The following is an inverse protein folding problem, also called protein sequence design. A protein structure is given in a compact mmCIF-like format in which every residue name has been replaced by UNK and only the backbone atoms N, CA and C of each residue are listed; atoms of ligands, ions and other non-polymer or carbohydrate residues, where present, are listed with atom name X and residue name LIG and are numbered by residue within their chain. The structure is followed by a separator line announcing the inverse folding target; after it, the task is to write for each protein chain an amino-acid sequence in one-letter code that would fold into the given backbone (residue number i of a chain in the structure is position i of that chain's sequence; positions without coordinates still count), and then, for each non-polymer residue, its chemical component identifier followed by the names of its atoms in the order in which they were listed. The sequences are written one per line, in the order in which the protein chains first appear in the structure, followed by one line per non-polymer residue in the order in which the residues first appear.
data_IF_729713163773
#
_entry.id   IF_729713163773
#
_cell.length_a   1.000
_cell.length_b   1.000
_cell.length_c   1.000
_cell.angle_alpha   90.00
_cell.angle_beta   90.00
_cell.angle_gamma   90.00
#
_symmetry.space_group_name_H-M   'P 1'
#
loop_
_entity.id
_entity.type
_entity.pdbx_description
1 polymer ?
#
# COMPACT_ATOMS: atom_id res chain seq x y z
N UNK A 1 -11.37 -31.79 -31.28
CA UNK A 1 -10.73 -31.57 -29.98
C UNK A 1 -12.64 -31.11 -29.58
N UNK A 2 -12.93 -31.79 -28.87
CA UNK A 2 -14.88 -32.25 -28.36
C UNK A 2 -14.83 -30.49 -27.19
N UNK A 3 -16.18 -29.64 -27.66
CA UNK A 3 -16.42 -28.60 -26.58
C UNK A 3 -16.75 -29.07 -24.62
N UNK A 4 -17.04 -30.17 -25.03
CA UNK A 4 -16.75 -30.81 -23.68
C UNK A 4 -15.60 -30.83 -22.65
N UNK A 5 -14.45 -30.97 -23.59
CA UNK A 5 -13.05 -31.05 -23.01
C UNK A 5 -12.57 -29.64 -22.86
N UNK A 6 -12.51 -28.59 -23.59
CA UNK A 6 -12.57 -27.10 -23.64
C UNK A 6 -12.92 -26.49 -22.42
N UNK A 7 -14.46 -26.83 -22.39
CA UNK A 7 -15.22 -26.27 -21.17
C UNK A 7 -14.58 -27.08 -19.76
N UNK A 8 -14.39 -27.99 -19.59
CA UNK A 8 -13.99 -29.03 -18.72
C UNK A 8 -12.66 -28.04 -18.11
N UNK A 9 -12.24 -28.25 -18.99
CA UNK A 9 -10.54 -27.58 -18.48
C UNK A 9 -10.66 -26.14 -18.03
N UNK A 10 -11.72 -25.18 -18.75
CA UNK A 10 -11.83 -23.54 -18.44
C UNK A 10 -11.83 -23.81 -16.86
N UNK A 11 -13.33 -24.70 -16.50
CA UNK A 11 -13.80 -24.98 -15.38
C UNK A 11 -12.67 -25.08 -14.17
N UNK A 12 -11.82 -26.25 -14.67
CA UNK A 12 -10.19 -26.42 -13.92
C UNK A 12 -9.47 -25.49 -13.57
N UNK A 13 -9.41 -24.18 -14.59
CA UNK A 13 -8.59 -24.01 -14.60
C UNK A 13 -8.89 -22.38 -13.59
N UNK A 14 -10.59 -22.35 -13.81
CA UNK A 14 -10.93 -21.21 -13.09
C UNK A 14 -10.80 -21.48 -11.62
N UNK A 15 -11.28 -22.85 -11.22
CA UNK A 15 -11.12 -23.44 -9.77
C UNK A 15 -9.51 -23.16 -9.31
N UNK A 16 -8.96 -23.43 -10.17
CA UNK A 16 -7.12 -23.07 -9.83
C UNK A 16 -6.84 -21.64 -9.41
N UNK A 17 -7.19 -21.01 -9.86
CA UNK A 17 -7.11 -19.55 -10.33
C UNK A 17 -7.84 -19.11 -8.49
N UNK A 18 -9.60 -19.46 -8.52
CA UNK A 18 -9.94 -19.17 -7.57
C UNK A 18 -9.96 -19.80 -5.87
N UNK A 19 -8.83 -20.89 -6.03
CA UNK A 19 -8.15 -21.29 -4.73
C UNK A 19 -6.68 -20.70 -4.91
N UNK A 20 -5.89 -19.68 -5.58
CA UNK A 20 -4.31 -18.81 -5.34
C UNK A 20 -4.48 -18.73 -4.03
N UNK A 21 -3.70 -18.89 -3.23
CA UNK A 21 -3.92 -18.45 -2.00
C UNK A 21 -2.83 -17.23 -2.04
N UNK A 22 -3.32 -15.88 -3.21
CA UNK A 22 -2.68 -14.87 -3.11
C UNK A 22 -1.95 -14.27 -1.85
N UNK A 23 -2.78 -14.37 -0.86
CA UNK A 23 -2.61 -13.50 0.46
C UNK A 23 -1.51 -14.39 0.93
N UNK A 24 -0.82 -15.72 0.92
CA UNK A 24 0.54 -16.18 0.96
C UNK A 24 1.35 -16.23 -0.09
N UNK A 25 1.46 -14.92 -0.74
CA UNK A 25 2.58 -14.42 -1.45
C UNK A 25 3.72 -14.48 0.05
N UNK A 26 4.63 -15.14 -0.27
CA UNK A 26 5.95 -15.01 0.79
C UNK A 26 6.43 -13.83 0.19
N UNK A 27 5.97 -12.36 -0.79
CA UNK A 27 7.04 -11.70 -1.64
C UNK A 27 6.27 -10.80 -1.56
N UNK A 28 6.85 -9.45 -1.49
CA UNK A 28 6.67 -7.64 -1.84
C UNK A 28 7.00 -7.46 -2.84
N UNK A 29 6.19 -6.19 -2.80
CA UNK A 29 7.22 -5.19 -4.23
C UNK A 29 8.21 -5.17 -3.66
N UNK A 30 9.18 -4.62 -4.74
CA UNK A 30 10.81 -4.84 -4.26
C UNK A 30 10.68 -2.99 -3.86
N UNK A 31 9.86 -1.91 -4.25
CA UNK A 31 10.12 -0.67 -4.29
C UNK A 31 10.21 -0.27 -2.22
N UNK A 32 9.69 -0.71 -1.67
CA UNK A 32 9.60 -0.77 -0.04
C UNK A 32 10.07 -1.59 0.59
N UNK A 33 9.63 -1.36 1.61
CA UNK A 33 10.61 -2.98 2.95
C UNK A 33 9.03 -2.83 3.56
N UNK A 34 9.41 -4.29 4.34
CA UNK A 34 8.14 -5.14 4.81
C UNK A 34 8.97 -5.57 6.20
N UNK A 35 8.67 -4.90 7.63
CA UNK A 35 9.13 -6.10 8.52
C UNK A 35 7.68 -6.30 9.53
N UNK A 36 8.07 -7.74 9.93
CA UNK A 36 7.16 -8.13 11.30
C UNK A 36 7.42 -7.59 12.90
N UNK A 37 7.00 -7.27 13.50
CA UNK A 37 7.33 -6.54 15.28
C UNK A 37 6.75 -7.24 16.09
N UNK A 38 7.53 -7.70 17.14
CA UNK A 38 6.83 -8.22 18.10
C UNK A 38 6.80 -7.13 19.29
N UNK A 39 5.35 -6.79 19.53
CA UNK A 39 5.38 -6.40 20.69
C UNK A 39 5.53 -6.41 21.88
N UNK A 40 6.05 -6.06 23.22
CA UNK A 40 5.97 -4.57 23.33
C UNK A 40 7.54 -3.81 22.37
N UNK A 41 8.38 -5.30 22.58
CA UNK A 41 9.90 -4.82 22.20
C UNK A 41 10.47 -4.45 21.00
N UNK A 42 9.06 -4.10 19.83
CA UNK A 42 9.61 -4.09 18.63
C UNK A 42 10.49 -4.66 17.97
N UNK A 43 10.76 -6.27 18.52
CA UNK A 43 11.86 -7.31 17.69
C UNK A 43 11.22 -7.83 16.56
N UNK A 44 12.06 -7.63 15.53
CA UNK A 44 12.27 -7.47 14.04
C UNK A 44 12.07 -9.37 13.91
N UNK A 45 11.03 -9.83 13.63
CA UNK A 45 10.72 -11.15 13.40
C UNK A 45 10.78 -11.73 11.86
N UNK A 46 10.32 -10.76 11.20
CA UNK A 46 10.82 -11.04 9.66
C UNK A 46 11.18 -9.50 9.15
N UNK A 47 11.71 -9.94 8.00
CA UNK A 47 12.24 -8.90 7.24
C UNK A 47 12.02 -9.12 5.78
N UNK A 48 11.80 -8.22 4.57
CA UNK A 48 11.81 -8.73 3.40
C UNK A 48 13.16 -8.64 3.03
N UNK A 49 13.56 -9.78 1.95
CA UNK A 49 14.62 -9.98 1.42
C UNK A 49 15.67 -8.91 0.48
N UNK A 50 14.69 -7.60 0.62
CA UNK A 50 15.95 -6.01 0.34
C UNK A 50 15.39 -5.03 1.38
N UNK A 51 16.06 -5.99 2.37
CA UNK A 51 16.83 -4.53 3.15
C UNK A 51 17.95 -4.25 3.05
N UNK A 52 18.77 -4.99 2.43
CA UNK A 52 20.07 -4.41 1.66
C UNK A 52 20.18 -3.17 1.47
N UNK A 53 19.06 -2.92 0.05
CA UNK A 53 18.94 -1.70 -0.66
C UNK A 53 18.61 -0.64 0.17
N UNK A 54 17.98 -0.86 1.42
CA UNK A 54 17.76 0.13 2.49
C UNK A 54 18.33 0.73 3.78
N UNK A 55 18.21 -0.36 4.34
CA UNK A 55 19.14 -0.27 5.44
C UNK A 55 20.90 -0.53 5.54
N UNK A 56 20.94 -1.00 4.34
CA UNK A 56 22.49 -1.47 4.21
C UNK A 56 23.00 -2.80 4.66
N UNK A 57 22.13 -3.81 5.33
CA UNK A 57 22.28 -4.96 5.56
C UNK A 57 21.69 -6.23 5.57
N UNK A 58 22.10 -7.07 5.59
CA UNK A 58 20.96 -8.55 4.76
C UNK A 58 20.05 -8.98 5.98
N UNK A 59 18.62 -9.48 5.76
CA UNK A 59 17.84 -9.86 6.75
C UNK A 59 18.37 -10.57 7.50
N UNK A 60 19.22 -12.04 7.84
CA UNK A 60 20.01 -12.16 8.68
C UNK A 60 20.87 -11.48 9.98
N UNK A 61 21.16 -10.24 9.56
CA UNK A 61 22.08 -9.32 10.34
C UNK A 61 20.98 -8.79 11.43
N UNK A 62 19.69 -8.44 10.56
CA UNK A 62 18.17 -7.59 11.12
C UNK A 62 17.35 -8.13 12.19
N UNK A 63 17.09 -9.60 12.32
CA UNK A 63 16.19 -10.56 12.55
C UNK A 63 16.56 -10.65 14.20
N UNK A 64 15.93 -11.05 14.91
CA UNK A 64 15.80 -11.22 16.37
C UNK A 64 16.40 -9.87 17.43
N UNK A 65 16.71 -8.80 16.44
CA UNK A 65 17.27 -7.69 16.78
C UNK A 65 15.92 -6.13 17.47
N UNK A 66 15.93 -5.36 18.78
CA UNK A 66 15.10 -4.72 18.24
C UNK A 66 15.39 -3.41 17.30
N UNK A 67 14.37 -3.24 16.92
CA UNK A 67 13.88 -1.70 15.92
C UNK A 67 14.77 -0.66 16.19
N UNK A 68 15.13 -0.38 17.50
CA UNK A 68 15.98 0.21 18.25
C UNK A 68 17.26 0.07 17.93
N UNK A 69 18.23 -0.59 17.48
CA UNK A 69 19.05 -0.37 16.89
C UNK A 69 19.75 -0.42 15.43
N UNK A 70 18.76 0.05 15.07
CA UNK A 70 18.22 0.35 13.42
C UNK A 70 17.68 1.83 12.90
N UNK A 71 16.81 2.44 14.29
CA UNK A 71 16.25 3.55 13.99
C UNK A 71 16.81 4.84 15.35
N UNK A 72 16.62 5.77 15.44
CA UNK A 72 17.32 6.45 16.50
C UNK A 72 15.98 6.28 17.76
N UNK A 73 16.45 6.84 18.42
CA UNK A 73 15.38 6.48 20.48
C UNK A 73 14.47 7.52 19.71
N UNK A 74 14.48 8.33 19.33
CA UNK A 74 13.51 9.31 18.60
C UNK A 74 12.27 8.66 18.22
N UNK A 75 12.41 8.00 17.12
CA UNK A 75 11.52 7.64 16.24
C UNK A 75 10.72 6.63 16.73
N UNK A 76 12.03 5.56 17.54
CA UNK A 76 11.01 4.56 18.08
C UNK A 76 10.00 4.78 19.41
N UNK A 77 10.58 5.79 20.16
CA UNK A 77 9.77 6.47 21.20
C UNK A 77 8.50 6.93 20.99
N UNK A 78 8.51 7.70 19.90
CA UNK A 78 7.16 8.24 18.78
C UNK A 78 6.70 7.50 18.68
N UNK A 79 6.61 6.35 17.64
CA UNK A 79 6.07 5.36 17.56
C UNK A 79 6.01 4.20 18.48
N UNK A 80 6.39 3.85 19.63
CA UNK A 80 5.39 3.13 20.90
C UNK A 80 4.53 3.93 21.57
N UNK A 81 4.93 5.67 21.70
CA UNK A 81 3.72 6.73 21.72
C UNK A 81 2.28 6.19 20.64
N UNK A 82 2.27 6.34 19.65
CA UNK A 82 1.47 6.55 18.77
C UNK A 82 0.75 4.87 19.07
N UNK A 83 1.59 3.84 19.15
CA UNK A 83 0.44 2.54 19.05
C UNK A 83 0.04 2.19 20.42
N UNK A 84 0.03 3.48 22.07
CA UNK A 84 -0.52 3.16 22.67
C UNK A 84 -1.98 4.35 22.71
N UNK A 85 -1.94 5.17 21.50
CA UNK A 85 -2.86 6.41 22.25
C UNK A 85 -3.03 6.93 21.08
N UNK A 86 -3.18 5.94 19.76
CA UNK A 86 -4.25 6.25 18.80
C UNK A 86 -4.53 4.85 18.20
N UNK A 87 -5.51 5.08 17.02
CA UNK A 87 -6.49 4.04 16.09
C UNK A 87 -5.14 4.03 15.02
N UNK A 88 -4.27 2.83 14.69
CA UNK A 88 -3.32 2.94 13.67
C UNK A 88 -3.70 3.30 12.35
N UNK A 89 -5.18 2.48 11.87
CA UNK A 89 -5.70 4.02 10.83
C UNK A 89 -5.45 4.99 10.52
N UNK A 90 -5.17 5.82 11.91
CA UNK A 90 -5.65 7.75 11.95
C UNK A 90 -3.91 8.00 11.85
N UNK A 91 -3.28 7.50 12.39
CA UNK A 91 -1.80 7.58 12.42
C UNK A 91 -1.16 7.34 11.20
N UNK A 92 -1.43 6.26 10.30
CA UNK A 92 -0.90 6.06 9.11
C UNK A 92 -1.17 7.26 7.76
N UNK A 93 -0.13 7.72 7.29
CA UNK A 93 1.24 7.13 7.07
C UNK A 93 1.61 7.89 8.77
N UNK A 94 3.15 7.51 9.37
CA UNK A 94 4.14 7.80 9.94
C UNK A 94 5.87 7.43 9.39
N UNK A 95 6.25 9.00 8.93
CA UNK A 95 7.36 9.47 8.78
C UNK A 95 8.62 8.94 9.58
N UNK A 96 9.43 8.11 8.99
CA UNK A 96 10.85 7.36 9.59
C UNK A 96 11.67 7.99 8.32
N UNK A 97 13.12 7.80 8.99
CA UNK A 97 14.44 8.52 8.78
C UNK A 97 15.89 7.59 8.35
N UNK A 98 16.18 7.46 8.05
CA UNK A 98 17.32 6.58 8.09
C UNK A 98 18.64 7.19 7.54
N UNK A 99 19.77 6.87 8.11
CA UNK A 99 21.37 7.89 7.79
C UNK A 99 22.35 6.86 7.42
N UNK A 100 22.31 6.47 6.59
CA UNK A 100 23.66 5.36 6.30
C UNK A 100 24.97 6.28 5.65
N UNK A 101 25.29 7.59 6.62
CA UNK A 101 26.75 8.16 6.74
C UNK A 101 26.78 8.88 4.89
N UNK A 102 26.46 8.52 4.01
CA UNK A 102 26.29 9.02 2.72
C UNK A 102 25.04 9.86 2.27
N UNK A 103 23.49 9.21 2.74
CA UNK A 103 22.75 9.44 2.31
C UNK A 103 21.22 9.56 3.50
N UNK A 104 20.94 10.35 2.96
CA UNK A 104 19.50 10.31 4.16
C UNK A 104 18.39 9.81 3.53
N UNK A 105 17.64 9.20 3.74
CA UNK A 105 16.61 8.63 3.38
C UNK A 105 14.95 8.78 4.06
N UNK A 106 14.11 9.29 3.57
CA UNK A 106 12.84 9.52 4.70
C UNK A 106 11.72 8.44 4.20
N UNK A 107 11.34 7.92 5.05
CA UNK A 107 10.03 7.03 4.34
C UNK A 107 8.77 7.09 4.89
N UNK A 108 7.39 6.66 4.24
CA UNK A 108 6.62 7.12 4.56
C UNK A 108 5.83 5.57 5.10
N UNK A 109 6.05 5.26 6.47
CA UNK A 109 5.53 4.32 7.74
C UNK A 109 4.20 3.78 6.92
N UNK A 110 3.43 2.38 6.81
CA UNK A 110 2.20 1.91 6.81
C UNK A 110 2.43 0.87 8.07
N UNK A 111 1.85 1.17 8.72
CA UNK A 111 1.73 0.18 10.34
C UNK A 111 0.18 -0.17 10.13
N UNK A 112 0.58 -1.54 10.38
CA UNK A 112 -0.96 -2.17 10.92
C UNK A 112 -0.68 -3.46 11.55
N UNK A 113 -2.17 -4.19 12.07
CA UNK A 113 -1.69 -5.25 12.72
C UNK A 113 -2.57 -6.73 12.24
N UNK A 114 -1.75 -7.51 12.29
CA UNK A 114 -2.36 -8.92 12.01
C UNK A 114 -2.01 -10.35 12.34
N UNK A 115 -3.21 -10.80 13.00
CA UNK A 115 -3.10 -12.11 14.05
C UNK A 115 -2.20 -11.70 15.32
N UNK A 116 -1.88 -10.38 15.65
CA UNK A 116 -1.49 -9.92 17.15
C UNK A 116 0.46 -9.89 17.19
N UNK A 117 0.01 -9.12 15.67
CA UNK A 117 1.81 -9.34 14.84
C UNK A 117 1.82 -7.77 14.41
N UNK A 118 2.58 -6.90 14.87
CA UNK A 118 2.74 -5.35 14.33
C UNK A 118 3.15 -5.55 12.94
N UNK A 119 2.95 -5.41 11.21
CA UNK A 119 3.50 -5.23 10.48
C UNK A 119 4.07 -3.48 10.08
N UNK A 120 5.29 -3.40 9.94
CA UNK A 120 5.48 -2.08 9.24
C UNK A 120 6.31 -2.17 7.84
N UNK A 121 5.48 -1.40 6.94
CA UNK A 121 5.73 -1.08 5.61
C UNK A 121 6.63 0.17 5.54
N UNK A 122 7.59 -0.03 4.48
CA UNK A 122 7.98 1.62 4.66
C UNK A 122 8.59 1.60 3.02
N UNK A 123 7.61 3.23 2.19
CA UNK A 123 8.27 3.41 1.17
C UNK A 123 9.02 4.68 1.10
N UNK A 124 10.28 4.50 0.50
CA UNK A 124 11.29 5.44 0.53
C UNK A 124 10.39 7.02 -0.17
N UNK A 125 9.93 7.80 0.60
CA UNK A 125 9.88 9.48 0.11
C UNK A 125 10.96 9.58 -0.76
N UNK A 126 10.32 10.16 -2.01
CA UNK A 126 11.28 10.92 -2.81
C UNK A 126 11.11 12.26 -2.56
N UNK A 127 12.30 12.64 -2.00
CA UNK A 127 12.17 14.56 -1.82
C UNK A 127 12.09 15.61 -2.80
N UNK A 128 11.97 14.94 -4.41
CA UNK A 128 11.86 15.69 -5.44
C UNK A 128 10.91 16.17 -5.79
N UNK A 129 9.49 15.74 -5.47
CA UNK A 129 8.42 15.69 -6.27
C UNK A 129 7.31 16.01 -4.91
N UNK A 130 7.67 17.65 -3.94
CA UNK A 130 6.36 17.75 -3.02
C UNK A 130 5.22 18.57 -4.35
N UNK A 131 4.36 17.70 -4.72
CA UNK A 131 3.55 18.41 -5.06
C UNK A 131 2.98 19.19 -3.82
N UNK A 132 2.37 20.59 -4.01
CA UNK A 132 2.95 21.68 -2.81
C UNK A 132 1.49 21.03 -1.88
N UNK A 133 1.16 20.94 -0.87
CA UNK A 133 0.60 20.32 -0.63
C UNK A 133 -0.73 20.76 -0.01
N UNK A 134 -0.66 22.41 -0.16
CA UNK A 134 -1.89 22.76 -0.59
C UNK A 134 -2.62 22.93 -1.81
N UNK A 135 -1.74 23.00 -3.01
CA UNK A 135 -1.85 22.37 -4.16
C UNK A 135 -2.69 21.36 -4.42
N UNK A 136 -1.94 19.77 -3.64
CA UNK A 136 -3.10 18.92 -3.77
C UNK A 136 -4.01 18.84 -3.28
N UNK A 137 -4.08 19.49 -1.89
CA UNK A 137 -5.41 19.61 -0.96
C UNK A 137 -6.85 20.20 -1.64
N UNK A 138 -5.96 21.27 -2.43
CA UNK A 138 -7.25 22.27 -3.18
C UNK A 138 -7.98 21.01 -4.28
N UNK A 139 -7.01 20.26 -4.84
CA UNK A 139 -7.45 20.13 -5.72
C UNK A 139 -8.06 18.63 -5.71
N UNK A 140 -7.83 17.60 -4.28
CA UNK A 140 -9.11 16.86 -4.02
C UNK A 140 -9.88 17.05 -3.68
N UNK A 141 -10.39 18.47 -2.87
CA UNK A 141 -11.44 19.31 -2.32
C UNK A 141 -12.29 19.71 -3.65
N UNK A 142 -11.65 20.06 -4.84
CA UNK A 142 -12.20 20.95 -5.90
C UNK A 142 -12.94 19.27 -6.67
N UNK A 143 -11.89 18.15 -6.52
CA UNK A 143 -12.81 16.69 -7.37
C UNK A 143 -13.36 16.19 -6.56
N UNK A 144 -13.48 16.30 -5.33
CA UNK A 144 -14.80 15.87 -3.84
C UNK A 144 -15.97 16.42 -4.17
N UNK A 145 -15.65 18.20 -4.42
CA UNK A 145 -17.24 18.88 -4.85
C UNK A 145 -17.54 18.25 -5.77
N UNK A 146 -17.03 18.52 -7.43
CA UNK A 146 -17.68 18.45 -8.26
C UNK A 146 -18.27 16.96 -8.29
N UNK A 147 -17.56 15.89 -7.79
CA UNK A 147 -18.31 13.92 -7.64
C UNK A 147 -19.08 14.63 -6.96
N UNK A 148 -19.68 15.41 -5.76
CA UNK A 148 -20.92 15.77 -4.70
C UNK A 148 -22.01 16.29 -5.57
N UNK A 149 -21.66 16.84 -6.82
CA UNK A 149 -22.49 17.70 -7.31
C UNK A 149 -23.39 17.44 -8.22
N UNK A 150 -22.89 15.88 -8.79
CA UNK A 150 -23.43 14.95 -9.65
C UNK A 150 -24.54 14.15 -9.51
N UNK A 151 -25.52 14.10 -9.99
CA UNK A 151 -26.80 13.23 -9.42
C UNK A 151 -27.15 12.54 -10.21
N UNK A 152 -26.55 12.02 -11.39
CA UNK A 152 -27.05 10.89 -12.23
C UNK A 152 -25.51 9.48 -11.93
N UNK A 153 -25.58 8.68 -11.92
CA UNK A 153 -24.50 7.88 -12.25
C UNK A 153 -23.95 7.55 -12.85
N UNK A 154 -24.47 7.51 -14.02
CA UNK A 154 -23.04 7.76 -15.66
C UNK A 154 -22.00 9.05 -15.37
N UNK A 155 -22.57 10.14 -15.13
CA UNK A 155 -22.01 11.45 -14.96
C UNK A 155 -20.93 11.10 -13.89
N UNK A 156 -21.59 11.22 -12.85
CA UNK A 156 -20.72 10.32 -11.39
C UNK A 156 -19.47 9.68 -11.67
N UNK A 157 -19.84 8.62 -12.46
CA UNK A 157 -18.60 7.71 -12.77
C UNK A 157 -17.76 8.05 -13.74
N UNK A 158 -18.56 9.22 -14.80
CA UNK A 158 -17.51 9.76 -15.58
C UNK A 158 -16.38 10.77 -15.06
N UNK A 159 -17.29 11.80 -14.17
CA UNK A 159 -16.86 12.53 -13.57
C UNK A 159 -15.35 12.03 -12.52
N UNK A 160 -15.62 11.36 -11.94
CA UNK A 160 -14.97 10.01 -10.99
C UNK A 160 -13.50 9.69 -11.75
N UNK A 161 -13.40 8.87 -12.75
CA UNK A 161 -12.68 8.84 -13.64
C UNK A 161 -11.82 9.87 -14.13
N UNK A 162 -12.20 10.96 -14.37
CA UNK A 162 -11.74 12.39 -14.67
C UNK A 162 -10.71 13.34 -13.49
N UNK A 163 -11.51 12.83 -12.40
CA UNK A 163 -10.74 14.00 -11.20
C UNK A 163 -9.90 13.04 -10.88
N UNK A 164 -10.12 12.04 -10.58
CA UNK A 164 -9.10 10.72 -10.36
C UNK A 164 -7.54 10.82 -11.08
N UNK A 165 -7.99 10.65 -12.72
CA UNK A 165 -7.16 10.81 -13.51
C UNK A 165 -5.62 12.30 -13.67
N UNK A 166 -6.95 13.15 -12.97
CA UNK A 166 -5.74 14.28 -13.63
C UNK A 166 -5.55 14.19 -11.76
N UNK A 167 -5.68 13.80 -10.80
CA UNK A 167 -4.81 13.60 -9.19
C UNK A 167 -4.05 12.74 -9.58
N UNK A 168 -3.74 11.66 -10.29
CA UNK A 168 -3.04 10.39 -9.99
C UNK A 168 -1.60 10.51 -11.54
N UNK A 169 -2.19 11.24 -12.25
CA UNK A 169 -1.67 11.49 -13.79
C UNK A 169 -1.19 9.68 -14.37
N UNK A 170 -2.28 8.87 -13.98
CA UNK A 170 -2.30 7.50 -14.80
C UNK A 170 -2.78 7.65 -16.07
N UNK A 171 -1.75 7.20 -16.62
CA UNK A 171 -2.53 6.81 -18.42
C UNK A 171 -3.61 6.29 -18.53
N UNK A 172 -4.46 6.12 -17.37
CA UNK A 172 -6.15 5.15 -17.51
C UNK A 172 -6.56 5.21 -16.16
N UNK A 173 -7.94 5.64 -16.21
CA UNK A 173 -8.88 5.58 -15.13
C UNK A 173 -9.77 4.81 -15.67
N UNK A 174 -10.49 3.86 -15.03
CA UNK A 174 -11.80 3.16 -15.08
C UNK A 174 -12.63 2.72 -13.47
N UNK A 175 -13.93 2.88 -13.99
CA UNK A 175 -14.84 2.43 -13.13
C UNK A 175 -15.64 1.35 -13.43
N UNK A 176 -14.67 0.00 -12.96
CA UNK A 176 -15.39 -1.06 -13.24
C UNK A 176 -16.38 -1.54 -12.14
N UNK A 177 -17.43 -2.45 -13.11
CA UNK A 177 -18.94 -2.48 -12.00
C UNK A 177 -19.13 -4.15 -12.39
N UNK A 178 -18.86 -4.93 -11.09
CA UNK A 178 -19.22 -6.34 -11.23
C UNK A 178 -21.31 -6.45 -11.30
N UNK A 179 -21.42 -7.71 -11.95
CA UNK A 179 -22.93 -8.02 -11.85
C UNK A 179 -23.45 -9.42 -10.98
N UNK A 180 -24.24 -9.57 -10.84
CA UNK A 180 -24.71 -10.40 -9.51
C UNK A 180 -23.90 -11.61 -10.21
N UNK A 181 -23.58 -12.22 -11.57
CA UNK A 181 -22.49 -13.57 -11.90
C UNK A 181 -21.23 -12.70 -11.91
N UNK A 182 -20.81 -11.73 -11.07
CA UNK A 182 -19.42 -11.15 -11.07
C UNK A 182 -18.56 -11.33 -12.40
N UNK A 183 -19.42 -11.15 -13.56
CA UNK A 183 -18.66 -10.50 -14.55
C UNK A 183 -18.70 -9.22 -14.60
N UNK A 184 -17.60 -8.53 -14.96
CA UNK A 184 -17.19 -7.02 -14.64
C UNK A 184 -17.80 -6.36 -15.73
N UNK A 185 -17.74 -4.68 -15.96
CA UNK A 185 -18.02 -4.23 -17.41
C UNK A 185 -17.39 -2.89 -17.12
N UNK A 186 -16.75 -2.58 -17.57
CA UNK A 186 -16.23 -0.69 -17.82
C UNK A 186 -17.13 -0.18 -17.99
N UNK A 187 -17.68 1.00 -16.88
CA UNK A 187 -19.40 1.73 -17.13
C UNK A 187 -18.68 3.47 -17.47
N UNK A 188 -17.47 3.43 -17.27
CA UNK A 188 -16.70 4.77 -17.09
C UNK A 188 -15.34 4.28 -17.26
N UNK A 189 -14.63 5.76 -18.11
CA UNK A 189 -13.19 5.48 -18.61
C UNK A 189 -13.08 6.60 -18.45
N UNK A 190 -11.44 7.25 -18.32
CA UNK A 190 -10.62 8.29 -18.91
C UNK A 190 -9.31 7.94 -19.37
N UNK A 191 -9.00 8.42 -20.81
CA UNK A 191 -7.33 7.95 -21.14
C UNK A 191 -6.42 9.23 -21.34
#
# INVERSE_FOLDING_TARGET
MNDNEIIKAQETFLDNCAREPIHLSNSIQPHGLLLVLKEPNLEILQASNNTLNFFGLKPEAILNKSLKEFLDNYQVNRLINLLRTEELKNINPVNFWLHDGKKFVVFDGIIHRHQGLLILELEPTEVQQKVPFLGFYHSVKKAASKIQSVSNLNDLCQTIVKEIRQLTDFDRVMVYKFNPEWHGNVIAEDR
#
